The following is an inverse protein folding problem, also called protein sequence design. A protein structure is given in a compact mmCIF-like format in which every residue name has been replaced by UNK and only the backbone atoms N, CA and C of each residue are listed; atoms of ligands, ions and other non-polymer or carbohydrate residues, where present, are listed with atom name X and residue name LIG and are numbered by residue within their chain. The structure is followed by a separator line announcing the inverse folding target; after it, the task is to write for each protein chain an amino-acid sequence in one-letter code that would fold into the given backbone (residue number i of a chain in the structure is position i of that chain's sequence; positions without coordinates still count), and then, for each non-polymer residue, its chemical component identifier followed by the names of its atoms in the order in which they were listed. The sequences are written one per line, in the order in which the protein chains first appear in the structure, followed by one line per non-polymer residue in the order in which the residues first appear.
data_IF_338338622158
#
_entry.id   IF_338338622158
#
_cell.length_a   1.000
_cell.length_b   1.000
_cell.length_c   1.000
_cell.angle_alpha   90.00
_cell.angle_beta   90.00
_cell.angle_gamma   90.00
#
_symmetry.space_group_name_H-M   'P 1'
#
loop_
_entity.id
_entity.type
_entity.pdbx_description
1 polymer ?
#
# COMPACT_ATOMS: atom_id res chain seq x y z
N UNK A 1 19.50 -10.20 20.15
CA UNK A 1 19.58 -8.58 20.32
C UNK A 1 19.09 -8.11 18.83
N UNK A 2 17.61 -7.44 18.54
CA UNK A 2 17.40 -7.26 17.12
C UNK A 2 18.03 -5.75 17.35
N UNK A 3 18.49 -5.39 16.39
CA UNK A 3 19.21 -3.60 16.39
C UNK A 3 18.18 -2.84 15.91
N UNK A 4 17.06 -3.04 14.98
CA UNK A 4 15.73 -2.44 14.66
C UNK A 4 14.77 -2.33 15.85
N UNK A 5 14.09 -1.75 16.41
CA UNK A 5 13.33 -1.97 16.99
C UNK A 5 12.15 -2.03 15.84
N UNK A 6 11.38 -3.15 15.41
CA UNK A 6 9.96 -3.69 14.86
C UNK A 6 9.21 -3.32 15.19
N UNK A 7 8.17 -2.13 14.61
CA UNK A 7 6.77 -2.05 15.09
C UNK A 7 6.02 -2.76 14.94
N UNK A 8 5.32 -3.70 15.26
CA UNK A 8 4.26 -4.58 14.90
C UNK A 8 3.49 -3.85 14.28
N UNK A 9 2.86 -2.65 14.57
CA UNK A 9 1.30 -2.39 14.27
C UNK A 9 1.44 -1.50 12.84
N UNK A 10 3.12 -0.96 12.95
CA UNK A 10 3.53 -0.69 11.86
C UNK A 10 3.36 -1.55 10.18
N UNK A 11 3.85 -2.36 10.55
CA UNK A 11 4.07 -3.71 9.91
C UNK A 11 2.44 -4.42 9.44
N UNK A 12 1.79 -4.57 10.51
CA UNK A 12 0.59 -5.02 9.79
C UNK A 12 -0.14 -3.90 8.88
N UNK A 13 -0.25 -2.43 9.44
CA UNK A 13 -0.58 -1.53 8.59
C UNK A 13 -0.34 -1.66 7.12
N UNK A 14 0.93 -1.52 7.12
CA UNK A 14 1.82 -0.99 5.73
C UNK A 14 1.80 -2.47 4.81
N UNK A 15 1.66 -3.49 5.57
CA UNK A 15 1.31 -4.46 4.99
C UNK A 15 -0.12 -4.93 4.32
N UNK A 16 -1.25 -4.44 4.86
CA UNK A 16 -2.64 -4.53 4.72
C UNK A 16 -2.45 -3.16 3.60
N UNK A 17 -2.03 -2.11 3.83
CA UNK A 17 -1.78 -1.08 2.26
C UNK A 17 -1.11 -1.93 1.34
N UNK A 18 -0.17 -2.45 1.40
CA UNK A 18 0.58 -3.10 0.64
C UNK A 18 -0.47 -4.26 -0.30
N UNK A 19 -1.38 -5.10 0.40
CA UNK A 19 -1.69 -5.97 -0.44
C UNK A 19 -3.17 -5.23 -1.22
N UNK A 20 -3.07 -4.72 -1.39
CA UNK A 20 -4.10 -3.18 -2.38
C UNK A 20 -3.74 -3.99 -4.10
N UNK A 21 -1.97 -4.05 -4.37
CA UNK A 21 -1.83 -4.51 -5.56
C UNK A 21 -1.35 -6.05 -5.40
N UNK A 22 -1.24 -6.72 -6.50
CA UNK A 22 -0.43 -7.59 -6.70
C UNK A 22 0.91 -7.93 -6.77
N UNK A 23 1.56 -6.70 -7.75
CA UNK A 23 2.45 -6.60 -7.52
C UNK A 23 3.38 -6.25 -6.47
N UNK A 24 2.95 -5.44 -5.02
CA UNK A 24 3.44 -5.04 -4.09
C UNK A 24 2.52 -5.86 -2.94
N UNK A 25 1.92 -6.69 -2.75
CA UNK A 25 1.46 -8.15 -2.32
C UNK A 25 2.52 -9.22 -2.36
N UNK A 26 3.37 -9.53 -3.48
CA UNK A 26 4.26 -10.76 -3.51
C UNK A 26 5.15 -10.33 -2.68
N UNK A 27 6.00 -8.84 -2.68
CA UNK A 27 7.04 -8.33 -1.43
C UNK A 27 6.27 -8.39 -0.60
N UNK A 28 5.01 -8.13 -0.08
CA UNK A 28 4.65 -8.51 1.61
C UNK A 28 4.96 -9.69 2.06
N UNK A 29 4.41 -10.55 1.14
CA UNK A 29 4.29 -11.93 1.66
C UNK A 29 5.92 -12.59 1.30
N UNK A 30 6.95 -12.24 1.44
CA UNK A 30 8.41 -12.72 0.88
C UNK A 30 8.55 -12.19 2.29
N UNK A 31 8.60 -11.20 2.85
CA UNK A 31 8.72 -10.48 3.87
C UNK A 31 8.72 -10.97 4.81
N UNK A 32 7.28 -11.95 5.07
CA UNK A 32 6.86 -12.28 6.22
C UNK A 32 7.56 -14.07 6.20
N UNK A 33 7.56 -14.26 4.85
CA UNK A 33 8.57 -15.87 4.61
C UNK A 33 9.50 -15.48 5.08
N UNK A 34 10.49 -14.91 4.97
CA UNK A 34 12.22 -14.36 5.06
C UNK A 34 12.06 -14.49 6.27
N UNK A 35 10.90 -13.54 7.44
CA UNK A 35 10.98 -13.48 8.64
C UNK A 35 10.80 -14.45 9.73
N UNK A 36 9.51 -15.08 9.06
CA UNK A 36 9.74 -16.71 9.27
C UNK A 36 10.95 -18.05 9.40
N UNK A 37 11.61 -17.56 8.26
CA UNK A 37 13.19 -17.96 7.79
C UNK A 37 14.53 -17.41 8.79
N UNK A 38 13.81 -16.35 9.74
CA UNK A 38 14.73 -15.57 10.74
C UNK A 38 15.45 -14.72 10.08
N UNK A 39 14.95 -14.02 8.87
CA UNK A 39 15.21 -12.93 8.65
C UNK A 39 14.47 -11.58 8.50
N UNK A 40 14.45 -10.73 9.30
CA UNK A 40 13.33 -9.71 10.02
C UNK A 40 13.92 -8.58 9.43
N UNK A 41 14.54 -8.42 8.42
CA UNK A 41 15.47 -7.19 7.64
C UNK A 41 13.80 -6.97 6.34
N UNK A 42 13.43 -7.18 6.26
CA UNK A 42 12.17 -6.95 5.36
C UNK A 42 10.93 -6.21 6.21
N UNK A 43 10.68 -7.14 7.26
CA UNK A 43 10.25 -6.46 8.34
C UNK A 43 10.36 -4.90 9.17
N UNK A 44 11.85 -4.93 8.74
CA UNK A 44 12.55 -3.77 9.69
C UNK A 44 12.35 -2.62 8.69
N UNK A 45 12.16 -2.92 7.18
CA UNK A 45 12.35 -1.98 6.89
C UNK A 45 10.98 -1.42 6.19
N UNK A 46 9.78 -2.16 6.17
CA UNK A 46 8.76 -2.11 6.11
C UNK A 46 7.92 -0.99 7.63
N UNK A 47 8.69 -1.61 8.61
CA UNK A 47 8.88 -0.39 9.48
C UNK A 47 9.08 1.11 9.92
N UNK A 48 10.07 0.65 9.32
CA UNK A 48 10.97 2.31 9.31
C UNK A 48 10.49 3.26 8.05
N UNK A 49 10.03 2.95 6.83
CA UNK A 49 9.16 2.66 5.92
C UNK A 49 7.76 3.77 6.09
N UNK A 50 7.14 3.38 6.96
CA UNK A 50 5.58 3.16 7.24
C UNK A 50 5.62 4.79 7.77
N UNK A 51 6.52 5.01 8.99
CA UNK A 51 6.88 6.93 9.11
C UNK A 51 7.09 7.25 8.08
N UNK A 52 8.19 7.28 7.12
CA UNK A 52 8.16 7.84 6.21
C UNK A 52 7.16 8.45 5.04
N UNK A 53 6.53 7.37 4.93
CA UNK A 53 5.51 7.27 3.60
C UNK A 53 4.46 8.26 4.23
N UNK A 54 3.54 7.93 5.80
CA UNK A 54 2.86 8.64 5.97
C UNK A 54 3.33 10.32 6.38
N UNK A 55 4.40 10.60 6.55
CA UNK A 55 4.61 12.00 6.57
C UNK A 55 5.00 12.84 5.40
N UNK A 56 4.88 11.30 4.17
CA UNK A 56 5.48 12.16 2.85
C UNK A 56 3.76 12.62 1.60
N UNK A 57 3.01 10.91 2.20
CA UNK A 57 1.58 11.35 2.26
C UNK A 57 1.49 12.51 1.91
N UNK A 58 0.69 13.25 0.30
CA UNK A 58 0.08 14.45 -0.13
C UNK A 58 -1.28 13.84 0.63
N UNK A 59 -2.04 13.78 1.95
CA UNK A 59 -3.24 13.82 2.50
C UNK A 59 -3.25 14.57 3.19
N UNK A 60 -4.90 15.23 3.51
CA UNK A 60 -4.89 16.36 4.79
C UNK A 60 -5.76 15.04 5.73
N UNK A 61 -4.77 14.89 6.21
CA UNK A 61 -5.67 13.50 7.18
C UNK A 61 -6.73 13.82 8.13
N UNK A 62 -6.81 14.53 8.37
CA UNK A 62 -8.43 15.40 9.28
C UNK A 62 -9.26 15.48 8.08
N UNK A 63 -9.41 15.48 6.88
CA UNK A 63 -9.87 15.83 6.08
C UNK A 63 -10.59 14.48 5.45
N UNK A 64 -9.33 13.07 5.20
CA UNK A 64 -9.68 11.89 5.17
C UNK A 64 -10.19 11.22 6.61
N UNK A 65 -10.28 11.57 7.40
CA UNK A 65 -10.85 11.22 8.64
C UNK A 65 -12.20 11.59 8.47
N UNK A 66 -12.30 12.65 8.50
CA UNK A 66 -13.67 13.35 8.31
C UNK A 66 -14.65 12.58 6.97
N UNK A 67 -13.75 12.25 6.04
CA UNK A 67 -14.59 11.75 4.55
C UNK A 67 -15.00 9.93 4.63
N UNK A 68 -14.21 9.32 5.78
CA UNK A 68 -14.39 7.79 6.11
C UNK A 68 -15.16 7.87 7.06
N UNK A 69 -15.62 8.85 8.10
CA UNK A 69 -17.13 8.61 8.81
C UNK A 69 -18.52 8.77 8.34
N UNK A 70 -18.07 9.15 6.70
CA UNK A 70 -19.61 9.14 5.86
C UNK A 70 -20.51 8.15 5.92
N UNK A 71 -20.29 7.13 6.28
CA UNK A 71 -20.99 5.61 6.45
C UNK A 71 -20.89 4.71 7.71
N UNK A 72 -20.35 5.74 8.80
CA UNK A 72 -20.72 5.20 10.16
C UNK A 72 -21.70 4.98 10.66
N UNK A 73 -21.91 4.02 11.26
CA UNK A 73 -22.89 3.41 12.45
C UNK A 73 -22.72 3.65 13.43
N UNK A 74 -23.03 3.95 14.33
CA UNK A 74 -22.84 4.09 15.58
C UNK A 74 -23.66 3.03 16.99
N UNK A 75 -24.70 2.28 15.81
CA UNK A 75 -25.16 0.52 16.51
C UNK A 75 -23.67 -0.46 16.61
N UNK A 76 -23.05 0.09 15.26
CA UNK A 76 -22.14 -1.23 15.10
C UNK A 76 -20.21 -1.14 15.72
N UNK A 77 -20.19 -1.94 16.73
CA UNK A 77 -18.63 -1.82 17.48
C UNK A 77 -17.92 -1.91 16.65
N UNK A 78 -17.69 -1.45 15.40
CA UNK A 78 -16.51 -2.06 14.29
C UNK A 78 -15.02 -2.29 15.09
N UNK A 79 -15.21 -1.72 15.83
CA UNK A 79 -13.21 -2.41 16.60
C UNK A 79 -13.42 -3.75 16.94
N UNK A 80 -14.77 -4.12 17.82
CA UNK A 80 -14.91 -5.81 18.08
C UNK A 80 -14.96 -6.23 16.92
N UNK A 81 -16.26 -5.85 15.71
CA UNK A 81 -16.52 -6.18 14.56
C UNK A 81 -15.31 -6.52 13.97
N UNK A 82 -13.82 -5.72 13.50
CA UNK A 82 -12.66 -5.64 13.07
C UNK A 82 -11.49 -6.47 13.62
N UNK A 83 -12.24 -6.85 14.98
CA UNK A 83 -11.09 -7.75 15.83
C UNK A 83 -11.13 -9.50 14.64
N UNK A 84 -11.33 -9.43 13.41
CA UNK A 84 -11.61 -10.83 13.32
C UNK A 84 -10.12 -11.20 13.07
N UNK A 85 -10.53 -12.29 14.94
CA UNK A 85 -9.73 -13.32 15.45
C UNK A 85 -9.21 -14.23 14.07
N UNK A 86 -9.43 -14.25 13.19
CA UNK A 86 -9.63 -15.73 12.39
C UNK A 86 -8.09 -14.97 10.96
N UNK A 87 -7.54 -14.06 11.25
CA UNK A 87 -6.65 -13.86 10.12
C UNK A 87 -4.98 -12.99 10.98
N UNK A 88 -4.08 -13.62 10.48
CA UNK A 88 -2.45 -13.31 11.32
C UNK A 88 -2.39 -11.71 11.01
N UNK A 89 -2.92 -11.15 10.21
CA UNK A 89 -2.90 -9.53 10.07
C UNK A 89 -3.74 -8.86 10.50
N UNK A 90 -5.30 -9.11 10.77
CA UNK A 90 -6.12 -8.70 11.01
C UNK A 90 -6.99 -7.85 9.93
N UNK A 91 -7.50 -6.91 10.71
CA UNK A 91 -8.10 -5.50 9.60
C UNK A 91 -7.21 -3.89 10.22
N UNK A 92 -5.99 -4.00 10.16
CA UNK A 92 -5.31 -2.90 10.95
C UNK A 92 -5.57 -1.47 10.16
N UNK A 93 -6.34 -1.38 8.89
CA UNK A 93 -6.52 0.18 8.37
C UNK A 93 -8.23 0.22 8.77
N UNK A 94 -9.00 -0.34 9.11
CA UNK A 94 -10.00 -0.65 9.63
C UNK A 94 -10.14 0.04 11.02
N UNK A 95 -9.24 -0.81 12.04
CA UNK A 95 -9.02 -0.54 13.24
C UNK A 95 -8.56 0.51 13.37
N UNK A 96 -7.65 1.09 12.70
CA UNK A 96 -7.00 2.66 12.84
C UNK A 96 -7.92 4.21 12.80
N UNK A 97 -8.72 3.42 11.67
CA UNK A 97 -9.80 4.38 11.39
C UNK A 97 -11.38 4.53 12.31
N UNK A 98 -11.28 3.30 13.18
CA UNK A 98 -11.97 3.30 14.18
C UNK A 98 -12.58 4.33 15.22
N UNK A 99 -11.66 5.10 14.93
CA UNK A 99 -11.27 6.35 16.22
C UNK A 99 -12.84 7.37 16.66
N UNK A 100 -13.99 7.00 16.05
CA UNK A 100 -15.00 7.62 16.05
C UNK A 100 -15.31 8.28 17.65
N UNK A 101 -15.10 7.68 18.43
CA UNK A 101 -15.22 8.16 19.90
C UNK A 101 -14.21 9.63 20.04
N UNK A 102 -12.86 9.98 19.45
CA UNK A 102 -12.43 11.09 19.62
C UNK A 102 -12.62 11.64 18.68
N UNK A 103 -12.87 11.47 17.65
CA UNK A 103 -13.00 12.40 16.24
C UNK A 103 -14.79 12.95 16.33
N UNK A 104 -14.41 14.44 16.59
CA UNK A 104 -16.44 15.07 16.63
C UNK A 104 -16.87 14.83 15.82
N UNK A 105 -17.43 14.04 14.29
CA UNK A 105 -18.28 13.95 13.54
C UNK A 105 -19.65 13.11 14.02
N UNK A 106 -20.40 13.87 13.79
CA UNK A 106 -21.87 13.78 14.17
C UNK A 106 -22.01 12.87 12.56
N UNK A 107 -21.73 11.67 12.19
CA UNK A 107 -23.06 10.95 11.17
C UNK A 107 -24.71 11.58 11.91
N UNK A 108 -24.96 12.24 10.47
CA UNK A 108 -26.67 12.60 10.64
C UNK A 108 -26.91 11.67 9.34
N UNK A 109 -28.16 10.37 9.81
CA UNK A 109 -28.87 10.16 8.96
C UNK A 109 -28.78 11.08 7.89
N UNK A 110 -28.46 11.29 6.34
CA UNK A 110 -28.44 11.83 5.52
C UNK A 110 -29.35 11.29 4.05
N UNK A 111 -30.06 11.85 3.47
CA UNK A 111 -30.26 11.45 2.12
C UNK A 111 -29.45 11.42 1.29
N UNK A 112 -27.89 11.01 1.71
CA UNK A 112 -26.85 10.88 0.85
C UNK A 112 -26.49 9.34 1.82
N UNK A 113 -26.37 8.91 2.75
CA UNK A 113 -26.23 7.72 3.00
C UNK A 113 -26.73 6.44 2.52
N UNK A 114 -27.86 6.69 1.38
CA UNK A 114 -28.67 5.62 1.00
C UNK A 114 -28.37 5.70 -0.46
N UNK A 115 -28.11 4.23 -1.26
CA UNK A 115 -27.65 4.66 -2.27
C UNK A 115 -29.06 4.75 -3.06
N UNK A 116 -28.88 5.86 -4.57
CA UNK A 116 -30.14 5.97 -5.39
C UNK A 116 -30.60 4.95 -6.14
N UNK A 117 -31.63 4.67 -7.08
CA UNK A 117 -31.94 4.43 -8.50
C UNK A 117 -31.19 5.81 -9.21
N UNK A 118 -30.95 5.14 -10.23
CA UNK A 118 -30.42 5.66 -11.74
C UNK A 118 -30.82 4.96 -12.56
N UNK A 119 -31.14 5.81 -14.07
CA UNK A 119 -31.13 5.20 -15.36
C UNK A 119 -29.91 5.49 -16.04
N UNK A 120 -28.71 6.30 -15.70
CA UNK A 120 -27.52 6.71 -16.31
C UNK A 120 -26.42 5.36 -16.34
N UNK A 121 -26.20 5.41 -17.79
CA UNK A 121 -25.63 4.53 -18.00
C UNK A 121 -23.88 4.80 -17.10
N UNK A 122 -23.46 3.38 -16.40
CA UNK A 122 -23.01 3.69 -15.54
C UNK A 122 -21.80 2.03 -15.96
N UNK A 123 -20.77 2.09 -15.78
CA UNK A 123 -19.64 1.32 -15.77
C UNK A 123 -19.00 1.21 -14.83
N UNK A 124 -18.77 -0.23 -13.99
CA UNK A 124 -18.14 -0.43 -13.11
C UNK A 124 -16.89 -1.65 -13.53
N UNK A 125 -15.94 -1.26 -13.31
CA UNK A 125 -14.63 -2.10 -12.86
C UNK A 125 -14.11 -2.22 -12.07
N UNK A 126 -14.00 -3.89 -11.88
CA UNK A 126 -13.08 -4.44 -10.62
C UNK A 126 -12.78 -4.96 -10.54
N UNK A 127 -11.83 -5.68 -9.61
CA UNK A 127 -10.82 -6.61 -9.09
C UNK A 127 -11.46 -7.55 -8.46
N UNK A 128 -11.32 -8.88 -9.06
CA UNK A 128 -11.73 -10.25 -7.85
C UNK A 128 -11.35 -9.94 -7.06
N UNK A 129 -9.97 -9.58 -6.64
CA UNK A 129 -9.29 -9.57 -5.44
C UNK A 129 -8.99 -8.47 -4.87
N UNK A 130 -9.39 -7.42 -5.00
CA UNK A 130 -9.47 -5.73 -4.72
C UNK A 130 -9.75 -6.45 -2.87
N UNK A 131 -8.98 -5.98 -2.48
CA UNK A 131 -9.28 -5.83 -0.86
C UNK A 131 -9.59 -4.74 -0.15
N UNK A 132 -9.42 -3.93 -0.65
CA UNK A 132 -10.03 -2.12 -0.32
C UNK A 132 -11.94 -1.91 -0.41
N UNK A 133 -11.98 -2.06 -2.21
CA UNK A 133 -13.26 -2.09 -3.06
C UNK A 133 -14.16 -3.52 -3.03
N UNK A 134 -14.22 -4.65 -2.84
CA UNK A 134 -14.43 -6.04 -3.07
C UNK A 134 -15.46 -5.66 -4.27
N UNK A 135 -15.69 -6.33 -5.10
CA UNK A 135 -16.13 -6.52 -6.40
C UNK A 135 -17.98 -6.89 -5.92
N UNK A 136 -17.59 -7.38 -4.97
CA UNK A 136 -18.80 -7.92 -4.62
C UNK A 136 -20.16 -7.14 -3.77
N UNK A 137 -19.49 -6.25 -3.43
CA UNK A 137 -20.01 -5.23 -2.63
C UNK A 137 -20.91 -3.79 -3.81
N UNK A 138 -20.17 -3.63 -5.16
CA UNK A 138 -20.55 -2.91 -6.04
C UNK A 138 -21.61 -4.20 -6.40
N UNK A 139 -21.86 -5.14 -6.96
CA UNK A 139 -22.20 -6.32 -7.66
C UNK A 139 -23.57 -6.45 -6.54
N UNK A 140 -23.53 -6.30 -5.69
CA UNK A 140 -25.05 -6.60 -4.81
C UNK A 140 -25.57 -6.21 -3.69
N UNK A 141 -24.76 -4.29 -3.39
CA UNK A 141 -25.21 -3.69 -2.95
C UNK A 141 -25.12 -1.95 -4.04
N UNK A 142 -24.48 -2.10 -4.58
CA UNK A 142 -24.43 -0.31 -5.51
C UNK A 142 -25.72 -1.17 -7.12
N UNK A 143 -24.58 -2.04 -7.97
CA UNK A 143 -25.13 -2.45 -9.05
C UNK A 143 -27.14 -2.58 -9.04
N UNK A 144 -27.40 -2.58 -8.22
CA UNK A 144 -29.33 -3.20 -8.03
C UNK A 144 -29.56 -1.66 -8.11
N UNK A 145 -29.26 -0.74 -7.93
CA UNK A 145 -29.76 0.62 -7.77
C UNK A 145 -29.56 1.20 -9.36
N UNK A 146 -28.41 0.36 -10.07
CA UNK A 146 -27.91 1.36 -11.20
C UNK A 146 -28.54 0.19 -12.43
N UNK A 147 -29.89 0.74 -13.25
CA UNK A 147 -30.93 0.49 -14.04
C UNK A 147 -29.97 0.10 -15.57
N UNK A 148 -28.82 1.02 -15.68
CA UNK A 148 -28.24 0.81 -16.73
C UNK A 148 -26.72 0.51 -16.91
N UNK A 149 -26.71 -0.02 -15.64
CA UNK A 149 -24.99 -0.67 -14.51
C UNK A 149 -24.59 -1.73 -15.18
N UNK A 150 -23.44 -1.75 -15.42
CA UNK A 150 -23.09 -3.12 -15.90
C UNK A 150 -21.59 -2.76 -15.46
N UNK A 151 -21.45 -4.25 -14.74
CA UNK A 151 -20.11 -4.84 -13.81
C UNK A 151 -19.21 -5.56 -14.47
N UNK A 152 -18.03 -4.96 -15.16
CA UNK A 152 -16.93 -6.08 -15.55
C UNK A 152 -15.94 -7.05 -14.07
N UNK A 153 -15.79 -8.15 -13.91
CA UNK A 153 -14.87 -8.09 -12.97
C UNK A 153 -13.39 -8.89 -13.44
N UNK A 154 -12.50 -8.57 -12.91
CA UNK A 154 -11.09 -8.91 -13.70
C UNK A 154 -10.52 -9.74 -12.52
N UNK A 155 -10.51 -11.13 -13.58
CA UNK A 155 -10.19 -12.03 -12.78
C UNK A 155 -8.26 -11.79 -12.51
N UNK A 156 -8.01 -12.09 -11.07
CA UNK A 156 -6.68 -11.55 -10.14
C UNK A 156 -5.78 -10.29 -10.37
N UNK A 157 -7.03 -9.11 -10.56
CA UNK A 157 -6.80 -7.55 -10.54
C UNK A 157 -6.94 -7.53 -9.36
N UNK A 158 -6.43 -6.61 -8.35
CA UNK A 158 -6.48 -6.28 -7.07
C UNK A 158 -7.67 -4.61 -7.17
N UNK A 159 -7.02 -3.72 -6.36
CA UNK A 159 -7.34 -2.56 -6.31
C UNK A 159 -6.98 -1.39 -7.88
N UNK A 160 -7.61 -0.33 -7.37
CA UNK A 160 -7.96 0.73 -9.33
C UNK A 160 -7.03 0.68 -9.99
N UNK A 161 -5.36 1.06 -9.31
CA UNK A 161 -4.06 0.41 -10.34
C UNK A 161 -4.03 -0.51 -10.73
N UNK A 162 -4.29 -1.87 -10.17
CA UNK A 162 -3.72 -2.97 -10.99
C UNK A 162 -4.69 -2.90 -12.66
N UNK A 163 -6.28 -2.57 -11.69
CA UNK A 163 -7.13 -2.21 -13.18
C UNK A 163 -7.00 -1.06 -14.03
N UNK A 164 -6.38 -0.22 -13.82
CA UNK A 164 -5.86 0.85 -14.76
C UNK A 164 -5.23 1.01 -15.33
N UNK A 165 -3.78 0.40 -14.22
CA UNK A 165 -2.23 0.64 -15.00
C UNK A 165 -1.65 -0.80 -15.70
N UNK A 166 -2.03 -1.94 -15.14
CA UNK A 166 -1.32 -3.24 -15.61
C UNK A 166 -1.32 -3.29 -16.78
N UNK A 167 -2.71 -3.08 -17.68
CA UNK A 167 -2.62 -2.77 -18.71
C UNK A 167 -3.22 -1.62 -19.19
N UNK A 168 -2.90 -0.69 -19.26
CA UNK A 168 -3.36 0.50 -19.73
C UNK A 168 -3.98 0.73 -21.32
N UNK A 169 -3.41 0.35 -22.10
CA UNK A 169 -4.36 -0.15 -23.57
C UNK A 169 -5.47 -0.21 -23.43
N UNK A 170 -5.56 -2.40 -22.53
CA UNK A 170 -7.19 -2.23 -22.06
C UNK A 170 -7.95 -1.51 -21.55
N UNK A 171 -7.24 -0.56 -20.84
CA UNK A 171 -7.93 -0.18 -20.16
C UNK A 171 -8.63 0.82 -20.98
N UNK A 172 -8.06 2.27 -21.78
CA UNK A 172 -8.24 3.38 -22.39
C UNK A 172 -9.38 2.46 -23.32
N UNK A 173 -9.08 1.25 -24.14
CA UNK A 173 -10.07 0.74 -25.20
C UNK A 173 -11.20 0.52 -24.49
N UNK A 174 -11.59 -0.05 -23.36
CA UNK A 174 -12.85 0.02 -23.01
C UNK A 174 -13.79 0.74 -22.16
N UNK A 175 -12.79 2.16 -21.69
CA UNK A 175 -13.38 3.43 -21.24
C UNK A 175 -13.73 3.69 -22.75
N UNK A 176 -13.19 3.87 -23.73
CA UNK A 176 -13.31 4.84 -25.01
C UNK A 176 -14.48 3.70 -25.69
N UNK A 177 -14.57 2.53 -25.82
CA UNK A 177 -15.84 2.10 -26.14
C UNK A 177 -17.19 1.99 -25.69
N UNK A 178 -16.94 2.22 -23.99
CA UNK A 178 -17.89 2.34 -23.40
C UNK A 178 -18.37 3.96 -23.69
N UNK A 179 -17.42 5.01 -23.55
CA UNK A 179 -18.46 6.13 -23.76
C UNK A 179 -18.71 6.36 -25.61
N UNK A 180 -17.65 5.29 -26.66
CA UNK A 180 -18.73 5.64 -27.67
C UNK A 180 -20.17 4.33 -27.74
N UNK A 181 -19.86 3.48 -27.25
CA UNK A 181 -21.27 3.12 -27.90
C UNK A 181 -21.76 2.11 -26.60
N UNK A 182 -21.90 2.60 -25.46
CA UNK A 182 -22.43 2.09 -24.08
C UNK A 182 -22.13 0.77 -23.48
N UNK A 183 -20.77 -0.06 -24.52
CA UNK A 183 -20.35 -1.32 -24.14
C UNK A 183 -19.25 -1.42 -23.92
N UNK A 184 -18.41 -1.53 -23.25
CA UNK A 184 -16.91 -1.79 -22.47
C UNK A 184 -16.40 -3.12 -23.93
N UNK A 185 -15.60 -2.96 -24.65
CA UNK A 185 -14.11 -3.92 -25.57
C UNK A 185 -12.99 -4.41 -24.13
N UNK A 186 -13.38 -5.34 -23.16
CA UNK A 186 -12.68 -5.83 -22.74
C UNK A 186 -11.98 -7.33 -23.09
N UNK A 187 -11.65 -7.39 -24.47
CA UNK A 187 -10.98 -8.13 -25.17
C UNK A 187 -9.47 -7.93 -25.12
N UNK A 188 -8.87 -6.71 -25.03
CA UNK A 188 -7.13 -6.67 -24.45
C UNK A 188 -7.30 -7.05 -23.49
N UNK A 189 -8.04 -7.08 -21.89
CA UNK A 189 -7.64 -7.29 -20.62
C UNK A 189 -7.75 -9.14 -20.66
N UNK A 190 -5.87 -9.15 -20.03
CA UNK A 190 -5.75 -10.29 -19.95
C UNK A 190 -5.98 -11.23 -18.70
N UNK A 191 -6.49 -12.46 -18.90
CA UNK A 191 -6.45 -13.01 -17.37
C UNK A 191 -4.82 -13.51 -17.03
N UNK A 192 -4.53 -12.75 -15.88
CA UNK A 192 -2.89 -13.10 -15.16
C UNK A 192 -2.99 -14.14 -14.11
N UNK A 193 -1.91 -14.97 -13.61
CA UNK A 193 -2.25 -15.16 -12.66
C UNK A 193 -1.02 -14.21 -11.60
N UNK A 194 -1.64 -14.04 -10.59
CA UNK A 194 -0.81 -13.47 -9.94
C UNK A 194 0.62 -14.16 -9.52
N UNK A 195 1.34 -13.13 -9.64
CA UNK A 195 2.78 -13.57 -9.86
C UNK A 195 3.51 -12.77 -7.95
N UNK A 196 3.56 -13.99 -7.07
CA UNK A 196 4.15 -13.40 -5.83
C UNK A 196 5.62 -13.55 -5.69
N UNK A 197 6.20 -13.98 -6.74
CA UNK A 197 8.20 -13.64 -6.78
C UNK A 197 8.06 -12.41 -6.71
N UNK A 198 8.44 -11.21 -6.10
CA UNK A 198 8.74 -10.29 -6.58
C UNK A 198 10.37 -9.90 -7.00
N UNK A 199 10.11 -8.40 -8.11
CA UNK A 199 11.46 -8.34 -8.97
C UNK A 199 12.71 -8.09 -7.95
N UNK A 200 12.11 -7.40 -6.71
CA UNK A 200 12.94 -7.15 -5.53
C UNK A 200 12.36 -7.14 -4.24
N UNK A 201 12.68 -7.63 -3.30
CA UNK A 201 11.87 -8.68 -2.41
C UNK A 201 12.00 -6.98 -1.18
N UNK A 202 11.95 -6.96 -0.30
CA UNK A 202 11.55 -5.94 1.18
C UNK A 202 12.89 -6.57 1.63
N UNK A 203 13.36 -7.89 2.35
CA UNK A 203 14.69 -7.89 2.50
C UNK A 203 15.95 -7.61 1.42
N UNK A 204 15.56 -7.70 0.50
CA UNK A 204 16.43 -7.46 -0.86
C UNK A 204 17.12 -6.14 -0.82
N UNK A 205 16.10 -5.11 -0.40
CA UNK A 205 15.96 -4.14 -0.31
C UNK A 205 16.94 -3.45 0.94
N UNK A 206 16.61 -4.01 2.05
CA UNK A 206 16.90 -3.69 3.22
C UNK A 206 18.35 -4.02 3.27
N UNK A 207 18.69 -4.75 2.37
CA UNK A 207 20.27 -5.52 2.61
C UNK A 207 21.57 -4.47 1.79
N UNK A 208 20.65 -4.54 0.91
CA UNK A 208 21.38 -2.84 0.12
C UNK A 208 21.45 -1.58 0.47
N UNK A 209 20.00 -1.71 1.17
CA UNK A 209 20.21 -0.28 2.00
C UNK A 209 21.59 -0.03 2.59
N UNK A 210 21.51 -1.15 4.08
CA UNK A 210 22.59 -1.26 4.89
C UNK A 210 23.69 -1.00 3.88
N UNK A 211 24.25 -2.26 3.18
CA UNK A 211 25.32 -2.31 2.49
C UNK A 211 25.52 -1.10 1.92
N UNK A 212 25.19 0.07 1.74
CA UNK A 212 25.31 1.32 1.28
C UNK A 212 25.72 2.00 1.91
N UNK A 213 25.10 2.13 2.89
CA UNK A 213 25.51 2.98 4.07
C UNK A 213 26.59 2.82 4.69
N UNK A 214 27.33 1.32 4.83
CA UNK A 214 28.14 1.15 5.27
C UNK A 214 29.48 1.24 4.39
N UNK A 215 28.99 0.77 3.06
CA UNK A 215 30.38 1.47 2.11
C UNK A 215 30.26 2.94 2.35
N UNK A 216 29.43 4.02 2.19
CA UNK A 216 29.93 5.24 2.19
C UNK A 216 30.37 5.67 3.74
N UNK A 217 30.48 5.30 4.80
CA UNK A 217 30.89 5.13 5.94
C UNK A 217 32.52 4.65 5.92
N UNK A 218 32.30 3.54 5.04
CA UNK A 218 33.98 2.91 5.19
C UNK A 218 35.10 3.82 3.46
N UNK A 219 34.19 4.86 3.25
CA UNK A 219 34.48 5.91 2.06
C UNK A 219 35.15 7.26 2.65
N UNK A 220 34.23 7.41 3.77
CA UNK A 220 34.76 8.49 4.64
C UNK A 220 36.02 8.68 5.31
N UNK A 221 35.76 7.14 6.00
CA UNK A 221 36.87 6.83 7.14
C UNK A 221 37.84 6.84 6.05
N UNK A 222 38.07 6.26 5.15
CA UNK A 222 39.35 5.70 3.83
C UNK A 222 39.77 7.66 4.08
N UNK A 223 38.89 8.22 3.24
CA UNK A 223 39.45 9.56 2.86
C UNK A 223 40.13 10.43 4.12
N UNK A 224 39.14 10.30 5.16
CA UNK A 224 40.31 11.11 6.85
C UNK A 224 41.26 10.31 6.94
N UNK A 225 41.45 9.00 7.30
CA UNK A 225 42.96 8.27 7.14
C UNK A 225 43.99 8.81 5.68
N UNK A 226 43.55 8.68 4.45
CA UNK A 226 44.45 9.35 3.81
C UNK A 226 44.79 10.79 3.55
N UNK A 227 44.04 11.72 4.43
CA UNK A 227 44.35 13.07 4.50
C UNK A 227 44.94 13.05 5.78
N UNK A 228 45.28 12.13 6.59
CA UNK A 228 46.10 12.45 7.75
C UNK A 228 47.02 11.50 7.87
N UNK A 229 47.39 10.37 6.93
CA UNK A 229 48.42 9.95 6.35
C UNK A 229 49.33 11.11 5.78
N UNK A 230 48.47 11.94 4.58
CA UNK A 230 49.23 12.94 4.09
C UNK A 230 49.69 13.79 5.08
N UNK A 231 48.79 14.74 5.82
CA UNK A 231 49.63 15.43 6.95
C UNK A 231 50.63 15.23 7.60
N UNK A 232 50.67 14.26 8.31
CA UNK A 232 51.57 13.17 8.76
C UNK A 232 53.24 13.34 8.18
N UNK A 233 52.78 12.56 6.47
CA UNK A 233 54.31 12.58 5.65
C UNK A 233 54.72 14.05 5.48
N UNK A 234 54.07 15.10 5.60
CA UNK A 234 54.31 16.44 5.24
C UNK A 234 54.90 17.11 6.68
N UNK A 235 54.39 16.60 7.94
CA UNK A 235 55.48 17.56 9.07
C UNK A 235 56.92 16.68 9.21
N UNK A 236 56.48 15.07 8.75
CA UNK A 236 57.69 14.55 8.85
C UNK A 236 58.92 15.02 7.92
N UNK A 237 58.47 15.76 6.51
CA UNK A 237 59.26 16.38 5.61
C UNK A 237 60.31 17.79 6.25
N UNK A 238 58.95 17.93 6.62
CA UNK A 238 59.16 19.33 6.76
C UNK A 238 60.39 19.37 8.39
N UNK A 239 60.39 18.26 9.30
CA UNK A 239 60.90 18.25 10.16
C UNK A 239 62.92 17.57 10.53
N UNK A 240 62.97 17.03 8.53
CA UNK A 240 64.11 16.75 8.23
C UNK A 240 64.99 17.68 7.62
N UNK A 241 64.24 18.92 7.05
CA UNK A 241 64.36 19.88 6.20
C UNK A 241 65.04 21.41 7.06
N UNK A 242 64.91 21.11 8.04
CA UNK A 242 65.48 22.06 9.21
C UNK A 242 66.63 21.37 10.27
#
# INVERSE_FOLDING_TARGET
MAIFNIDPDKVRFASFMGLYHTGSAGSVFDAFIAAENGDLSGLALVSLMTNWQLNNMNVVWGDMLAKSFVDYDSSVDYYETMKLNSGIIGSPGSQLFAIHEVWPVKTKDTVYNKVRETDVECLLLSGSIDFSTPAEFARNELLPYLKNGKQYILSEYGHVGDVMYKNYNAFNQAITDYYATGEADMSLYKKEKVNFEPNMSFPQIAKIAIGAVVFVILLILGFVLLIRRRRKRRRSKRMSDN
#
